data_IF_251231357718
#
_entry.id   IF_251231357718
#
_cell.length_a   1.000
_cell.length_b   1.000
_cell.length_c   1.000
_cell.angle_alpha   90.00
_cell.angle_beta   90.00
_cell.angle_gamma   90.00
#
_symmetry.space_group_name_H-M   'P 1'
#
loop_
_entity.id
_entity.type
_entity.pdbx_description
1 polymer ?
#
# COMPACT_ATOMS: atom_id res chain seq x y z
N UNK A 1 -12.21 0.52 -6.49
CA UNK A 1 -12.14 -0.27 -7.90
C UNK A 1 -13.16 -0.69 -7.80
N UNK A 2 -13.97 -0.79 -8.86
CA UNK A 2 -15.33 -1.98 -9.27
C UNK A 2 -14.83 -3.54 -9.83
N UNK A 3 -13.10 -3.48 -9.73
CA UNK A 3 -12.44 -5.09 -9.73
C UNK A 3 -12.97 -5.52 -11.17
N UNK A 4 -12.82 -4.65 -11.86
CA UNK A 4 -13.02 -4.30 -13.50
C UNK A 4 -12.28 -4.99 -14.30
N UNK A 5 -10.65 -4.45 -14.14
CA UNK A 5 -9.36 -4.73 -14.23
C UNK A 5 -9.27 -6.23 -13.81
N UNK A 6 -9.48 -6.83 -12.57
CA UNK A 6 -8.91 -7.95 -12.16
C UNK A 6 -9.87 -9.23 -13.01
N UNK A 7 -10.79 -8.78 -13.13
CA UNK A 7 -12.22 -9.05 -13.80
C UNK A 7 -11.68 -9.64 -15.16
N UNK A 8 -11.02 -8.62 -16.41
CA UNK A 8 -10.55 -8.87 -17.06
C UNK A 8 -9.28 -10.08 -17.53
N UNK A 9 -8.39 -9.42 -16.53
CA UNK A 9 -7.00 -10.13 -16.04
C UNK A 9 -7.63 -12.05 -15.55
N UNK A 10 -8.29 -12.16 -15.01
CA UNK A 10 -8.61 -13.17 -14.75
C UNK A 10 -9.58 -14.16 -15.35
N UNK A 11 -10.52 -13.75 -16.10
CA UNK A 11 -11.63 -14.21 -16.95
C UNK A 11 -11.80 -13.99 -18.27
N UNK A 12 -11.39 -13.04 -18.86
CA UNK A 12 -11.45 -12.46 -20.05
C UNK A 12 -9.84 -12.67 -21.20
N UNK A 13 -8.84 -12.81 -20.51
CA UNK A 13 -7.32 -12.58 -21.18
C UNK A 13 -7.06 -14.29 -21.41
N UNK A 14 -7.01 -14.16 -22.54
CA UNK A 14 -5.93 -15.65 -23.14
C UNK A 14 -4.41 -15.70 -24.00
N UNK A 15 -3.97 -16.30 -23.57
CA UNK A 15 -2.57 -16.49 -24.35
C UNK A 15 -3.05 -16.08 -26.01
N UNK A 16 -1.68 -15.17 -26.08
CA UNK A 16 -1.53 -14.53 -27.17
C UNK A 16 -2.49 -13.21 -27.07
N UNK A 17 -2.76 -12.85 -26.18
CA UNK A 17 -3.54 -11.59 -26.13
C UNK A 17 -2.53 -10.54 -25.93
N UNK A 18 -3.16 -9.20 -26.09
CA UNK A 18 -1.42 -8.34 -26.25
C UNK A 18 -1.74 -7.17 -25.16
N UNK A 19 -1.18 -7.02 -23.78
CA UNK A 19 -1.32 -6.13 -22.61
C UNK A 19 -0.73 -5.11 -23.11
N UNK A 20 -0.86 -3.73 -22.94
CA UNK A 20 0.09 -2.40 -22.71
C UNK A 20 0.06 -2.00 -21.50
N UNK A 21 1.53 -2.37 -20.59
CA UNK A 21 1.73 -1.96 -19.54
C UNK A 21 2.40 -0.83 -19.52
N UNK A 22 2.23 0.45 -18.68
CA UNK A 22 3.57 0.88 -18.07
C UNK A 22 4.53 0.55 -17.67
N UNK A 23 5.68 1.56 -18.03
CA UNK A 23 7.16 0.75 -17.46
C UNK A 23 7.25 1.07 -16.12
N UNK A 24 7.71 0.32 -15.27
CA UNK A 24 8.10 0.32 -13.12
C UNK A 24 8.06 1.28 -13.00
N UNK A 25 7.32 1.63 -11.74
CA UNK A 25 7.86 2.62 -11.40
C UNK A 25 8.16 2.73 -10.15
N UNK A 26 8.04 3.90 -9.27
CA UNK A 26 8.33 4.23 -7.98
C UNK A 26 9.80 3.88 -7.24
N UNK A 27 9.54 3.90 -6.03
CA UNK A 27 10.96 3.36 -4.94
C UNK A 27 10.66 2.66 -3.98
N UNK A 28 9.91 1.64 -4.13
CA UNK A 28 9.63 0.38 -3.79
C UNK A 28 10.05 -0.70 -3.93
N UNK A 29 11.59 -0.76 -4.21
CA UNK A 29 12.72 -2.03 -4.96
C UNK A 29 13.82 -1.94 -3.66
N UNK A 30 14.25 -3.62 -3.78
CA UNK A 30 15.44 -3.65 -3.41
C UNK A 30 16.77 -3.21 -3.35
N UNK A 31 17.45 -2.92 -2.91
CA UNK A 31 18.68 -2.29 -2.91
C UNK A 31 19.64 -2.58 -2.78
N UNK A 32 20.95 -2.30 -1.84
CA UNK A 32 22.12 -2.80 -1.29
C UNK A 32 21.85 -3.76 0.33
N UNK A 33 20.59 -3.05 0.44
CA UNK A 33 20.20 -4.18 1.68
C UNK A 33 20.33 -5.37 1.94
N UNK A 34 20.81 -5.83 2.97
CA UNK A 34 21.45 -7.51 2.91
C UNK A 34 19.96 -7.78 4.56
N UNK A 35 19.80 -7.15 5.42
CA UNK A 35 19.33 -7.17 6.85
C UNK A 35 17.63 -6.83 6.71
N UNK A 36 16.60 -7.86 6.33
CA UNK A 36 15.64 -7.18 5.86
C UNK A 36 14.46 -7.51 6.63
N UNK A 37 13.17 -7.20 6.83
CA UNK A 37 12.14 -7.25 7.36
C UNK A 37 11.20 -7.46 6.03
N UNK A 38 10.73 -8.36 5.58
CA UNK A 38 9.29 -7.89 4.68
C UNK A 38 7.99 -8.28 5.51
N UNK A 39 7.40 -7.21 5.78
CA UNK A 39 6.54 -6.89 6.71
C UNK A 39 5.06 -6.72 6.10
N UNK A 40 4.02 -7.90 6.10
CA UNK A 40 2.80 -7.69 5.31
C UNK A 40 1.02 -7.67 5.47
N UNK A 41 0.48 -7.75 5.25
CA UNK A 41 -0.80 -8.34 5.34
C UNK A 41 -1.64 -8.28 4.05
N UNK A 42 -2.79 -9.35 3.73
CA UNK A 42 -3.31 -9.43 2.76
C UNK A 42 -2.39 -9.32 1.34
N UNK A 43 -3.22 -8.75 0.13
CA UNK A 43 -2.35 -8.80 -1.18
C UNK A 43 -1.43 -8.03 -1.35
N UNK A 44 -0.68 -7.14 0.16
CA UNK A 44 0.57 -6.51 0.04
C UNK A 44 1.86 -7.75 0.49
N UNK A 45 1.58 -8.82 0.31
CA UNK A 45 2.59 -9.95 -0.01
C UNK A 45 3.10 -9.85 -1.33
N UNK A 46 2.47 -9.44 -2.47
CA UNK A 46 2.93 -9.31 -3.81
C UNK A 46 4.70 -8.69 -3.63
N UNK A 47 4.53 -7.78 -3.33
CA UNK A 47 5.77 -6.94 -3.56
C UNK A 47 6.74 -8.04 -2.36
N UNK A 48 6.25 -8.31 -1.56
CA UNK A 48 7.40 -8.99 -0.65
C UNK A 48 7.73 -10.54 -1.33
N UNK A 49 7.04 -11.04 -1.76
CA UNK A 49 7.25 -12.15 -3.03
C UNK A 49 8.46 -11.88 -4.08
N UNK A 50 8.12 -10.85 -4.66
CA UNK A 50 8.91 -10.48 -5.71
C UNK A 50 10.41 -10.36 -5.07
N UNK A 51 10.54 -9.24 -4.07
CA UNK A 51 11.61 -9.06 -3.42
C UNK A 51 12.52 -10.74 -2.82
N UNK A 52 11.68 -11.65 -2.53
CA UNK A 52 12.20 -12.92 -2.12
C UNK A 52 12.36 -13.61 -2.61
N UNK A 53 11.11 -14.14 -3.86
CA UNK A 53 12.00 -14.57 -4.71
C UNK A 53 13.97 -14.12 -5.49
N UNK A 54 13.61 -12.79 -5.59
CA UNK A 54 14.70 -11.70 -6.10
C UNK A 54 16.29 -12.80 -5.52
N UNK A 55 15.74 -12.53 -3.79
CA UNK A 55 16.77 -12.93 -2.70
C UNK A 55 17.20 -14.58 -2.91
N UNK A 56 16.12 -14.89 -3.03
CA UNK A 56 16.15 -16.62 -3.29
C UNK A 56 17.04 -17.43 -4.51
N UNK A 57 16.99 -16.65 -5.34
CA UNK A 57 17.86 -16.82 -6.66
C UNK A 57 19.16 -16.20 -6.99
N UNK A 58 19.37 -15.12 -5.78
CA UNK A 58 20.74 -14.82 -5.45
C UNK A 58 21.54 -15.42 -4.25
N UNK A 59 20.59 -16.70 -3.97
CA UNK A 59 21.15 -17.31 -2.78
C UNK A 59 21.08 -16.53 -1.27
N UNK A 60 20.67 -15.91 -1.54
CA UNK A 60 20.87 -14.37 -0.07
C UNK A 60 19.65 -14.60 1.00
N UNK A 61 19.34 -15.26 0.89
CA UNK A 61 18.18 -15.64 2.25
C UNK A 61 18.04 -15.40 3.90
N UNK A 62 19.67 -15.24 4.06
CA UNK A 62 20.04 -16.01 5.41
C UNK A 62 19.45 -14.67 6.52
N UNK A 63 19.49 -13.35 6.26
CA UNK A 63 19.37 -12.33 7.07
C UNK A 63 17.52 -11.53 6.40
N UNK A 64 16.87 -12.54 5.69
CA UNK A 64 15.52 -12.24 5.22
C UNK A 64 14.52 -12.69 6.28
N UNK A 65 13.96 -11.99 7.00
CA UNK A 65 12.44 -11.95 8.40
C UNK A 65 11.01 -12.03 7.46
N UNK A 66 10.28 -12.70 6.92
CA UNK A 66 9.56 -12.35 6.07
C UNK A 66 8.22 -12.78 7.14
N UNK A 67 7.38 -11.85 6.97
CA UNK A 67 6.22 -11.61 8.77
C UNK A 67 5.11 -11.21 7.34
N UNK A 68 3.55 -12.04 7.69
CA UNK A 68 2.95 -11.92 6.92
C UNK A 68 1.61 -12.41 7.60
N UNK A 69 0.65 -10.91 7.38
CA UNK A 69 -0.54 -11.55 8.01
C UNK A 69 -1.56 -11.86 7.28
N UNK A 70 -2.92 -12.62 7.51
CA UNK A 70 -4.05 -13.11 7.03
C UNK A 70 -5.04 -13.66 7.93
N UNK A 71 -6.14 -14.11 7.06
CA UNK A 71 -7.10 -14.71 8.10
C UNK A 71 -7.04 -16.13 8.64
N UNK A 72 -7.22 -17.14 8.02
CA UNK A 72 -6.91 -18.37 7.83
C UNK A 72 -5.69 -19.02 6.85
N UNK A 73 -5.53 -20.33 7.47
CA UNK A 73 -4.17 -21.15 6.89
C UNK A 73 -4.59 -21.38 5.25
N UNK A 74 -6.12 -21.00 4.86
CA UNK A 74 -6.24 -21.17 3.72
C UNK A 74 -6.29 -19.84 2.68
N UNK A 75 -6.02 -18.81 3.14
CA UNK A 75 -5.68 -17.62 2.81
C UNK A 75 -4.10 -17.33 3.07
N UNK A 76 -3.09 -17.93 3.35
CA UNK A 76 -1.56 -17.78 3.27
C UNK A 76 -0.90 -18.47 1.54
N UNK A 77 -0.73 -17.02 0.89
CA UNK A 77 -0.39 -16.93 -0.43
C UNK A 77 0.80 -17.54 -0.66
N UNK A 78 0.80 -18.40 -1.72
CA UNK A 78 2.14 -18.86 -2.26
C UNK A 78 2.85 -20.06 -0.95
N UNK A 79 2.11 -21.06 -0.33
CA UNK A 79 2.38 -21.29 1.08
C UNK A 79 3.37 -22.49 0.59
N UNK A 80 3.00 -23.20 -0.02
CA UNK A 80 4.27 -24.30 -0.56
C UNK A 80 5.69 -23.03 -0.98
N UNK A 81 6.19 -22.40 -1.62
CA UNK A 81 6.77 -21.39 -2.46
C UNK A 81 7.72 -20.68 -0.51
N UNK A 82 6.92 -20.12 -0.02
CA UNK A 82 7.32 -19.72 1.73
C UNK A 82 8.01 -20.62 2.13
N UNK A 83 7.31 -21.61 2.52
CA UNK A 83 8.17 -22.96 3.44
C UNK A 83 9.42 -23.14 2.62
N UNK A 84 9.48 -23.49 1.15
CA UNK A 84 10.85 -23.68 0.72
C UNK A 84 11.88 -22.50 0.82
N UNK A 85 11.68 -21.47 0.67
CA UNK A 85 12.52 -19.88 0.82
C UNK A 85 12.47 -20.36 2.32
N UNK A 86 12.09 -20.69 3.46
CA UNK A 86 12.23 -20.70 5.03
C UNK A 86 13.31 -22.09 4.74
N UNK A 87 13.03 -22.82 4.18
CA UNK A 87 14.14 -24.16 4.53
C UNK A 87 15.61 -24.05 3.37
N UNK A 88 15.38 -22.64 2.49
CA UNK A 88 16.68 -21.95 2.00
C UNK A 88 17.25 -20.81 2.99
N UNK A 89 17.10 -21.04 4.39
CA UNK A 89 17.35 -19.75 5.35
C UNK A 89 16.68 -18.74 5.46
N UNK A 90 15.24 -18.37 4.91
CA UNK A 90 14.41 -17.21 5.45
C UNK A 90 14.06 -17.57 6.56
N UNK A 91 13.53 -16.71 7.45
CA UNK A 91 12.51 -16.68 8.72
C UNK A 91 12.03 -16.40 8.10
N UNK A 92 10.56 -17.61 8.49
CA UNK A 92 9.40 -17.15 8.07
C UNK A 92 8.37 -17.03 9.47
N UNK A 93 7.44 -15.77 9.69
CA UNK A 93 6.26 -15.83 10.40
C UNK A 93 5.58 -15.58 9.70
N UNK A 94 4.09 -16.87 10.09
CA UNK A 94 3.08 -16.15 9.90
C UNK A 94 1.77 -15.71 10.97
N UNK A 95 0.93 -14.97 10.84
CA UNK A 95 0.06 -14.77 11.81
C UNK A 95 -1.47 -14.83 11.17
N UNK A 96 -2.45 -15.43 12.10
CA UNK A 96 -3.93 -15.99 11.53
C UNK A 96 -4.62 -15.08 12.41
N UNK A 97 -5.00 -14.17 11.63
CA UNK A 97 -6.31 -13.39 12.64
C UNK A 97 -7.56 -13.97 13.34
N UNK A 98 -7.86 -15.28 12.30
CA UNK A 98 -8.65 -16.63 12.59
C UNK A 98 -8.29 -17.91 12.19
N UNK A 99 -6.86 -17.94 12.67
CA UNK A 99 -6.70 -19.56 13.02
C UNK A 99 -7.67 -20.32 13.24
N UNK A 100 -7.59 -22.02 12.89
CA UNK A 100 -8.61 -23.13 13.23
C UNK A 100 -8.19 -23.77 14.51
N UNK A 101 -8.33 -24.48 15.29
CA UNK A 101 -7.84 -25.14 16.19
C UNK A 101 -6.53 -26.19 16.64
N UNK A 102 -6.15 -26.33 14.81
CA UNK A 102 -5.05 -27.30 15.29
C UNK A 102 -3.68 -25.99 14.76
N UNK A 103 -3.94 -24.81 14.30
CA UNK A 103 -2.38 -23.84 13.92
C UNK A 103 -2.19 -23.60 15.18
N UNK A 104 -0.66 -23.75 15.26
CA UNK A 104 0.20 -23.96 16.29
C UNK A 104 1.45 -22.83 15.77
N UNK A 105 1.25 -22.15 15.02
CA UNK A 105 1.98 -20.46 14.65
C UNK A 105 1.50 -19.41 15.61
N UNK A 106 1.61 -18.36 15.48
CA UNK A 106 1.27 -17.15 15.51
C UNK A 106 -0.37 -16.76 15.34
N UNK A 107 -1.02 -15.64 16.51
CA UNK A 107 -2.56 -15.67 15.88
C UNK A 107 -2.97 -14.48 16.19
N UNK A 108 -3.83 -13.41 16.13
CA UNK A 108 -4.27 -12.26 16.06
C UNK A 108 -3.86 -10.81 15.25
N UNK A 109 -3.93 -9.42 15.71
CA UNK A 109 -3.58 -8.56 15.01
C UNK A 109 -1.67 -8.33 15.51
N UNK A 110 -1.69 -7.44 13.98
CA UNK A 110 0.12 -7.06 14.78
C UNK A 110 0.18 -6.60 15.87
N UNK A 111 1.00 -6.82 16.58
CA UNK A 111 1.34 -6.71 18.07
C UNK A 111 2.65 -6.45 18.65
N UNK A 112 3.08 -6.18 19.54
CA UNK A 112 4.68 -6.12 20.26
C UNK A 112 5.67 -7.31 19.99
N UNK A 113 4.29 -8.06 21.29
CA UNK A 113 5.14 -9.55 20.55
C UNK A 113 5.33 -10.46 19.43
N UNK A 114 4.61 -9.89 18.44
CA UNK A 114 4.84 -10.67 17.12
C UNK A 114 6.47 -9.87 16.69
N UNK A 115 6.30 -8.31 16.91
CA UNK A 115 7.57 -7.63 16.35
C UNK A 115 8.95 -8.10 17.50
N UNK A 116 8.73 -8.59 18.34
CA UNK A 116 9.64 -9.33 19.27
C UNK A 116 10.26 -10.33 18.84
N UNK A 117 9.83 -11.29 17.62
CA UNK A 117 9.97 -12.62 17.56
C UNK A 117 11.25 -12.10 16.20
N UNK A 118 11.55 -10.82 15.97
CA UNK A 118 12.31 -10.37 14.82
C UNK A 118 13.49 -9.88 15.69
N UNK A 119 14.62 -11.03 15.15
CA UNK A 119 15.95 -10.58 15.79
C UNK A 119 16.42 -9.38 15.02
N UNK A 120 17.20 -8.45 15.87
CA UNK A 120 18.14 -7.33 15.06
C UNK A 120 17.06 -6.19 14.15
N UNK A 121 15.71 -6.17 15.52
CA UNK A 121 14.99 -5.54 14.65
C UNK A 121 15.37 -4.02 14.00
N UNK A 122 16.42 -3.39 15.07
CA UNK A 122 16.23 -1.91 14.90
C UNK A 122 17.58 -1.71 13.44
N UNK A 123 18.12 -2.93 13.56
CA UNK A 123 19.37 -2.98 12.11
C UNK A 123 18.94 -3.58 10.74
N UNK A 124 17.48 -3.65 10.81
CA UNK A 124 16.59 -4.58 9.68
C UNK A 124 15.99 -2.99 8.42
N UNK A 125 16.26 -2.92 7.04
CA UNK A 125 15.61 -2.21 6.65
C UNK A 125 14.16 -3.01 6.43
N UNK A 126 13.13 -2.51 6.17
CA UNK A 126 11.85 -2.76 6.86
C UNK A 126 10.88 -2.24 5.31
N UNK A 127 10.32 -3.65 4.67
CA UNK A 127 9.37 -3.35 3.68
C UNK A 127 8.17 -3.56 4.10
N UNK A 128 6.99 -2.82 3.81
CA UNK A 128 5.99 -2.44 4.83
C UNK A 128 5.12 -2.69 3.38
N UNK A 129 3.94 -3.65 3.43
CA UNK A 129 2.34 -3.50 2.53
C UNK A 129 1.73 -4.20 2.65
N UNK A 130 0.57 -3.49 2.98
CA UNK A 130 -1.01 -4.14 3.10
C UNK A 130 -2.00 -2.82 3.66
N UNK A 131 -2.80 -3.56 3.95
CA UNK A 131 -4.74 -2.73 4.28
C UNK A 131 -3.32 -1.04 5.22
N UNK A 132 -4.70 -0.19 4.77
CA UNK A 132 -4.04 1.18 5.61
C UNK A 132 -3.96 1.02 6.95
N UNK A 133 -4.86 0.33 7.30
CA UNK A 133 -5.12 0.39 8.89
C UNK A 133 -4.22 -0.78 9.60
N UNK A 134 -3.55 -1.49 8.78
CA UNK A 134 -2.11 -2.37 9.34
C UNK A 134 -1.24 -1.63 9.14
N UNK A 135 -1.10 -0.95 8.22
CA UNK A 135 0.44 -0.54 7.35
C UNK A 135 0.16 1.09 9.05
N UNK A 136 -0.62 1.41 9.18
CA UNK A 136 -0.56 2.38 10.50
C UNK A 136 -0.06 2.45 11.55
N UNK A 137 -0.68 0.97 11.98
CA UNK A 137 -0.09 -0.16 13.39
C UNK A 137 1.03 -0.31 13.14
N UNK A 138 1.30 -0.94 12.02
CA UNK A 138 3.13 -1.68 12.33
C UNK A 138 3.52 -0.26 12.12
N UNK A 139 3.48 0.65 11.42
CA UNK A 139 4.58 1.66 11.60
C UNK A 139 4.64 2.50 13.27
N UNK A 140 3.50 2.59 13.45
CA UNK A 140 3.23 3.24 14.82
C UNK A 140 4.16 2.04 15.95
N UNK A 141 3.84 0.60 15.85
CA UNK A 141 4.53 -0.42 16.69
C UNK A 141 6.45 -0.30 16.53
N UNK A 142 6.72 -0.28 15.09
CA UNK A 142 7.90 -0.08 14.98
C UNK A 142 8.57 1.05 15.12
N UNK A 143 8.27 2.52 15.59
CA UNK A 143 8.61 3.16 16.28
C UNK A 143 9.00 3.36 17.57
N UNK A 144 7.70 2.94 18.32
CA UNK A 144 7.78 2.40 19.53
C UNK A 144 8.82 1.45 19.88
N UNK A 145 9.03 0.75 19.59
CA UNK A 145 10.10 0.06 19.57
C UNK A 145 11.51 0.40 18.83
N UNK A 146 11.80 1.60 18.78
CA UNK A 146 13.34 3.08 18.18
C UNK A 146 13.46 2.55 16.74
N UNK A 147 12.31 1.70 16.26
CA UNK A 147 12.84 1.41 14.44
C UNK A 147 13.01 3.43 13.58
N UNK A 148 14.44 3.67 13.47
CA UNK A 148 13.93 4.88 12.78
C UNK A 148 13.23 5.10 11.20
N UNK A 149 12.54 5.94 11.19
CA UNK A 149 11.40 6.08 10.00
C UNK A 149 11.99 5.96 8.77
N UNK A 150 13.06 6.43 8.65
CA UNK A 150 14.09 6.05 7.16
C UNK A 150 14.36 4.51 6.95
N UNK A 151 14.27 3.66 7.81
CA UNK A 151 14.33 2.39 7.25
C UNK A 151 12.96 1.45 7.32
N UNK A 152 11.70 2.38 7.22
CA UNK A 152 10.50 1.80 6.84
C UNK A 152 9.96 2.36 5.19
N UNK A 153 10.09 1.67 4.60
CA UNK A 153 9.89 1.63 2.93
C UNK A 153 8.60 1.14 2.97
N UNK A 154 7.59 2.11 2.66
CA UNK A 154 5.92 1.87 2.35
C UNK A 154 5.25 1.60 0.85
N UNK A 155 4.66 0.71 0.66
CA UNK A 155 4.13 0.87 -0.53
C UNK A 155 2.18 0.21 -0.22
N UNK A 156 1.66 1.39 -0.58
CA UNK A 156 0.11 1.34 -0.68
C UNK A 156 -0.74 0.84 -1.80
N UNK A 157 -1.26 -0.17 -1.85
CA UNK A 157 -2.17 -0.27 -2.89
C UNK A 157 -3.63 0.48 -3.19
N UNK A 158 -3.84 1.16 -1.35
CA UNK A 158 -5.04 1.84 -2.02
C UNK A 158 -4.88 3.46 -1.69
N UNK A 159 -5.39 4.35 -1.68
CA UNK A 159 -5.70 5.65 -1.95
C UNK A 159 -4.96 6.00 -1.08
N UNK A 160 -4.55 7.12 -1.15
CA UNK A 160 -3.52 8.34 0.21
C UNK A 160 -3.72 7.79 1.28
N UNK A 161 -2.58 7.75 1.95
CA UNK A 161 -2.44 7.37 3.33
C UNK A 161 -3.20 8.94 3.95
N UNK A 162 -4.35 8.86 4.62
CA UNK A 162 -4.62 9.76 5.63
C UNK A 162 -4.14 10.00 6.85
N UNK A 163 -3.09 10.83 6.53
CA UNK A 163 -1.97 11.10 7.43
C UNK A 163 -2.37 11.50 8.65
N UNK A 164 -3.85 12.19 9.15
CA UNK A 164 -4.13 12.65 10.39
C UNK A 164 -5.14 12.54 10.40
N UNK A 165 -6.23 11.82 11.49
CA UNK A 165 -7.26 11.75 12.40
C UNK A 165 -7.85 13.11 12.13
N UNK A 166 -8.94 13.57 11.59
CA UNK A 166 -9.34 14.76 11.84
C UNK A 166 -11.03 14.96 11.78
N UNK A 167 -11.88 15.34 12.68
CA UNK A 167 -13.25 15.70 13.00
C UNK A 167 -13.68 15.51 11.45
N UNK A 168 -15.23 15.56 11.21
CA UNK A 168 -15.57 14.93 10.03
C UNK A 168 -16.37 16.82 9.40
N UNK A 169 -15.55 16.65 8.74
CA UNK A 169 -16.62 18.11 7.60
C UNK A 169 -17.10 18.23 6.64
N UNK A 170 -18.21 18.25 6.21
CA UNK A 170 -18.85 18.27 4.89
C UNK A 170 -18.69 19.18 4.19
N UNK A 171 -18.46 18.78 2.51
CA UNK A 171 -17.52 19.86 2.08
C UNK A 171 -18.39 19.36 0.80
N UNK A 172 -18.43 20.99 -0.41
CA UNK A 172 -19.19 20.89 -1.74
C UNK A 172 -17.76 20.51 -2.37
N UNK A 173 -17.86 19.79 -3.37
CA UNK A 173 -16.92 18.93 -4.70
C UNK A 173 -17.74 19.67 -5.79
N UNK A 174 -16.99 20.50 -6.33
CA UNK A 174 -17.42 20.70 -8.34
C UNK A 174 -16.41 20.20 -8.79
N UNK A 175 -16.47 19.39 -9.95
CA UNK A 175 -15.31 18.82 -10.65
C UNK A 175 -16.44 18.86 -12.15
N UNK A 176 -15.83 20.07 -13.45
CA UNK A 176 -16.28 20.41 -14.32
C UNK A 176 -17.48 21.02 -14.02
N UNK A 177 -18.72 20.15 -14.63
CA UNK A 177 -20.47 20.46 -14.61
C UNK A 177 -20.78 20.16 -13.55
N UNK A 178 -20.39 18.97 -13.11
CA UNK A 178 -21.17 18.32 -11.72
C UNK A 178 -20.62 19.00 -10.25
N UNK A 179 -21.47 18.89 -9.32
CA UNK A 179 -21.45 19.02 -8.02
C UNK A 179 -21.99 18.36 -7.22
N UNK A 180 -21.23 17.32 -6.35
CA UNK A 180 -21.87 16.87 -5.38
C UNK A 180 -21.30 17.06 -3.74
N UNK A 181 -22.07 16.49 -2.91
CA UNK A 181 -21.43 16.28 -1.22
C UNK A 181 -20.49 15.46 -1.28
N UNK A 182 -19.93 16.12 -0.31
CA UNK A 182 -18.26 15.11 0.01
C UNK A 182 -18.16 15.65 1.47
N UNK A 183 -17.05 14.81 1.65
CA UNK A 183 -15.87 15.16 3.17
C UNK A 183 -15.11 15.24 3.27
N UNK A 184 -14.38 15.52 4.45
CA UNK A 184 -12.40 15.51 4.35
C UNK A 184 -12.18 14.53 4.96
N UNK A 185 -12.91 13.03 4.87
CA UNK A 185 -12.40 11.51 5.16
C UNK A 185 -11.74 10.68 4.51
N UNK A 186 -12.16 11.06 2.88
CA UNK A 186 -11.77 10.48 1.46
C UNK A 186 -11.07 11.13 0.63
N UNK A 187 -10.69 10.66 -0.08
CA UNK A 187 -9.46 10.94 -1.23
C UNK A 187 -10.87 11.68 -2.42
N UNK A 188 -10.73 12.43 -2.91
CA UNK A 188 -11.61 13.15 -4.12
C UNK A 188 -11.94 12.35 -4.91
N UNK A 189 -10.79 11.24 -5.45
CA UNK A 189 -10.98 10.24 -6.35
C UNK A 189 -12.53 9.43 -6.17
N UNK A 190 -12.07 8.81 -4.71
CA UNK A 190 -12.82 7.72 -4.00
C UNK A 190 -14.46 8.43 -4.25
N UNK A 191 -14.41 9.60 -3.76
CA UNK A 191 -15.19 10.38 -3.40
C UNK A 191 -16.22 10.76 -4.96
N UNK A 192 -15.76 11.27 -5.95
CA UNK A 192 -16.26 11.17 -7.24
C UNK A 192 -16.94 9.91 -7.62
N UNK A 193 -15.90 8.48 -7.53
CA UNK A 193 -16.39 7.37 -8.17
C UNK A 193 -17.66 7.10 -7.69
N UNK A 194 -17.82 7.02 -6.09
CA UNK A 194 -19.11 7.09 -5.15
C UNK A 194 -20.09 7.65 -5.89
N UNK A 195 -20.12 9.08 -6.16
CA UNK A 195 -21.19 9.79 -7.30
C UNK A 195 -21.17 9.75 -8.47
N UNK A 196 -20.39 8.44 -9.44
CA UNK A 196 -20.57 8.42 -10.70
C UNK A 196 -19.80 9.24 -11.30
N UNK A 197 -19.02 9.97 -10.82
CA UNK A 197 -18.64 11.53 -11.42
C UNK A 197 -17.04 10.55 -12.12
N UNK A 198 -16.57 10.69 -13.02
CA UNK A 198 -15.16 9.76 -13.84
C UNK A 198 -14.17 10.75 -13.67
N UNK A 199 -12.94 10.42 -13.13
CA UNK A 199 -12.14 11.59 -13.43
C UNK A 199 -10.87 10.05 -13.75
N UNK A 200 -9.66 10.55 -14.33
CA UNK A 200 -8.89 9.48 -14.86
C UNK A 200 -8.12 9.10 -13.92
N UNK A 201 -7.93 7.82 -13.84
CA UNK A 201 -6.85 7.30 -12.65
C UNK A 201 -6.40 6.07 -13.61
N UNK A 202 -5.16 5.45 -12.46
CA UNK A 202 -4.26 4.70 -13.01
C UNK A 202 -4.21 3.56 -11.56
N UNK A 203 -2.70 4.28 -10.60
CA UNK A 203 -2.06 3.49 -9.68
C UNK A 203 -2.50 4.09 -8.21
N UNK A 204 -3.89 4.96 -7.70
CA UNK A 204 -4.25 5.28 -7.03
C UNK A 204 -3.23 5.46 -5.67
N UNK A 205 -1.92 5.53 -6.00
CA UNK A 205 -0.72 5.40 -5.17
C UNK A 205 0.04 6.99 -5.21
N UNK A 206 -0.39 8.03 -6.09
CA UNK A 206 0.23 9.05 -6.11
C UNK A 206 1.56 8.57 -7.78
N UNK A 207 1.95 7.92 -7.60
CA UNK A 207 3.23 7.15 -8.62
C UNK A 207 3.10 7.83 -10.36
N UNK A 208 2.00 7.21 -10.83
CA UNK A 208 1.76 7.37 -12.18
C UNK A 208 1.24 8.73 -12.88
N UNK A 209 0.50 9.63 -11.40
CA UNK A 209 0.49 11.10 -12.70
C UNK A 209 -1.09 10.84 -13.54
N UNK A 210 -1.48 9.70 -13.58
CA UNK A 210 -3.16 9.63 -14.44
C UNK A 210 -4.05 10.82 -13.70
N UNK A 211 -3.93 10.83 -12.42
CA UNK A 211 -5.09 11.35 -11.60
C UNK A 211 -4.98 12.35 -11.91
N UNK A 212 -3.87 13.06 -12.02
CA UNK A 212 -3.44 14.64 -12.28
C UNK A 212 -4.90 15.66 -12.86
N UNK A 213 -5.05 16.62 -11.57
CA UNK A 213 -5.95 17.77 -12.05
C UNK A 213 -5.75 19.24 -11.12
N UNK A 214 -6.95 19.92 -11.64
CA UNK A 214 -5.67 21.19 -11.46
C UNK A 214 -6.97 21.55 -10.45
N UNK A 215 -6.46 22.23 -9.50
CA UNK A 215 -7.50 22.60 -8.38
C UNK A 215 -7.85 24.50 -8.44
N UNK A 216 -9.04 24.54 -8.41
CA UNK A 216 -9.35 26.11 -9.05
C UNK A 216 -9.32 26.81 -7.53
N UNK A 217 -10.53 26.27 -6.95
CA UNK A 217 -11.01 26.68 -5.70
C UNK A 217 -10.64 25.88 -4.22
N UNK A 218 -10.68 26.24 -3.45
CA UNK A 218 -10.41 25.55 -1.65
C UNK A 218 -9.46 25.30 -1.74
N UNK A 219 -9.22 23.92 -0.37
CA UNK A 219 -7.77 23.38 0.42
C UNK A 219 -8.30 22.17 0.01
N UNK A 220 -6.57 21.45 0.27
CA UNK A 220 -6.75 20.12 0.28
C UNK A 220 -5.95 19.59 1.14
N UNK A 221 -5.74 18.60 1.58
CA UNK A 221 -4.71 18.13 2.02
C UNK A 221 -4.03 17.33 1.44
N UNK A 222 -2.60 17.13 0.70
CA UNK A 222 -1.94 16.51 -0.51
C UNK A 222 -0.87 16.40 -0.19
N UNK A 223 -0.16 14.93 0.33
CA UNK A 223 0.62 14.34 0.88
C UNK A 223 1.73 14.12 -0.30
N UNK A 224 3.04 14.76 0.02
CA UNK A 224 4.41 14.78 -0.94
C UNK A 224 3.74 12.81 -2.06
N UNK A 225 3.99 12.94 -2.89
CA UNK A 225 3.78 12.05 -4.02
C UNK A 225 5.07 12.47 -5.33
N UNK A 226 5.69 11.36 -5.69
CA UNK A 226 6.59 11.18 -7.11
C UNK A 226 6.21 11.84 -8.03
N UNK A 227 4.92 11.58 -8.56
CA UNK A 227 3.85 12.24 -9.70
C UNK A 227 3.92 13.42 -9.86
N UNK A 228 4.11 14.25 -8.65
CA UNK A 228 3.54 15.59 -8.40
C UNK A 228 5.01 16.87 -8.08
N UNK A 229 5.80 17.43 -8.75
CA UNK A 229 6.65 18.55 -8.50
C UNK A 229 6.03 19.42 -7.73
N UNK A 230 7.36 20.19 -6.91
CA UNK A 230 6.75 21.31 -6.19
C UNK A 230 6.11 22.65 -6.61
N UNK A 231 7.38 22.69 -7.94
CA UNK A 231 6.11 23.83 -9.11
C UNK A 231 4.77 23.36 -9.58
N UNK A 232 4.69 22.27 -9.68
CA UNK A 232 3.43 21.70 -10.06
C UNK A 232 2.10 21.88 -9.09
N UNK A 233 2.38 21.56 -8.12
CA UNK A 233 1.94 22.19 -6.85
C UNK A 233 1.82 23.26 -6.54
N UNK A 234 2.44 24.47 -6.87
CA UNK A 234 2.65 25.74 -6.51
C UNK A 234 1.43 26.44 -7.68
N UNK A 235 1.71 25.71 -8.33
CA UNK A 235 0.66 26.01 -10.14
C UNK A 235 -0.91 25.80 -9.48
N UNK A 236 -1.22 25.22 -8.61
CA UNK A 236 -2.47 24.47 -8.53
C UNK A 236 -2.45 23.06 -8.76
N UNK A 237 -1.61 21.91 -9.03
CA UNK A 237 -1.78 20.38 -9.54
C UNK A 237 -2.09 19.77 -8.08
N UNK A 238 -2.72 18.69 -8.64
CA UNK A 238 -3.12 17.73 -7.34
C UNK A 238 -3.55 16.46 -8.19
N UNK A 239 -3.01 15.71 -7.25
CA UNK A 239 -3.41 13.96 -7.75
C UNK A 239 -4.62 13.82 -7.08
N UNK A 240 -5.60 13.54 -7.74
CA UNK A 240 -7.10 13.10 -7.08
C UNK A 240 -7.21 12.02 -5.90
N UNK A 241 -6.32 10.89 -6.72
CA UNK A 241 -5.99 9.94 -5.58
C UNK A 241 -5.87 9.72 -4.09
N UNK A 242 -4.65 11.32 -4.00
CA UNK A 242 -4.02 11.55 -2.54
C UNK A 242 -4.38 12.71 -2.22
N UNK A 243 -5.30 13.91 -3.34
CA UNK A 243 -5.95 15.09 -2.04
C UNK A 243 -7.12 14.73 -1.59
N UNK A 244 -7.00 15.42 -0.44
CA UNK A 244 -8.32 15.29 0.50
C UNK A 244 -8.85 16.45 0.66
N UNK A 245 -10.04 16.56 0.55
CA UNK A 245 -10.64 18.01 0.53
C UNK A 245 -10.87 18.98 2.34
N UNK A 246 -10.16 19.53 2.32
CA UNK A 246 -10.16 20.53 3.87
C UNK A 246 -11.37 21.70 3.98
N UNK A 247 -11.97 22.16 2.54
CA UNK A 247 -12.88 22.93 2.00
C UNK A 247 -13.72 22.52 0.87
N UNK A 248 -14.96 23.70 0.76
CA UNK A 248 -15.10 23.07 -0.89
C UNK A 248 -14.53 23.59 -1.67
N UNK A 249 -14.49 22.56 -3.06
CA UNK A 249 -13.54 22.95 -3.64
C UNK A 249 -13.86 22.79 -5.43
N UNK A 250 -13.57 23.73 -6.00
CA UNK A 250 -13.63 23.59 -7.64
C UNK A 250 -12.56 23.16 -8.87
N UNK A 251 -12.56 22.00 -9.47
CA UNK A 251 -11.61 21.05 -9.76
C UNK A 251 -11.18 21.00 -11.43
N UNK A 252 -10.75 21.35 -12.15
CA UNK A 252 -10.49 21.00 -13.63
C UNK A 252 -9.81 19.95 -13.89
#
# INVERSE_FOLDING_TARGET
>A
ADGQSERILLSELRVGDHLLAAPPAGEFHLGTERKLLLLSAGSGVTPMLSIARTLHLRHELDDVHFMHLCRSEADIPAAAELHAMSQAGMQLTLILSQPDAHWQGMSGRLGKGHLAQVRDLLAREIFLCGPHGFMSEAVRLLQEQGVAAERIRQESFGGAILSVARPHKAVQLRIGEQTFAGNNQGTILDQAHKQGVELPWSCRAGICGSCKQTLLEGEVDHPDAPAITAAERAAGKILTCCAVPLSDLVIK
#
